data_IF_666872063562
#
_entry.id   IF_666872063562
#
_cell.length_a   1.000
_cell.length_b   1.000
_cell.length_c   1.000
_cell.angle_alpha   90.00
_cell.angle_beta   90.00
_cell.angle_gamma   90.00
#
_symmetry.space_group_name_H-M   'P 1'
#
loop_
_entity.id
_entity.type
_entity.pdbx_description
1 polymer ?
#
# COMPACT_ATOMS: atom_id res chain seq x y z
N UNK A 1 0.79 13.64 -11.08
CA UNK A 1 2.00 13.07 -10.19
C UNK A 1 1.95 11.65 -9.59
N UNK A 2 0.30 11.33 -9.02
CA UNK A 2 1.12 10.30 -8.46
C UNK A 2 1.32 8.81 -9.31
N UNK A 3 1.63 8.61 -10.86
CA UNK A 3 2.22 7.52 -11.62
C UNK A 3 3.62 7.75 -11.37
N UNK A 4 4.14 9.30 -11.24
CA UNK A 4 5.39 9.33 -11.04
C UNK A 4 6.08 9.18 -9.54
N UNK A 5 4.94 8.93 -8.48
CA UNK A 5 5.22 8.56 -7.34
C UNK A 5 5.27 7.16 -7.24
N UNK A 6 4.82 6.59 -7.74
CA UNK A 6 4.18 4.94 -8.10
C UNK A 6 5.87 4.30 -8.75
N UNK A 7 5.90 5.05 -9.55
CA UNK A 7 7.43 4.79 -10.31
C UNK A 7 8.70 4.87 -8.91
N UNK A 8 8.60 5.44 -8.69
CA UNK A 8 9.55 6.52 -7.33
C UNK A 8 9.79 5.46 -6.46
N UNK A 9 8.44 5.17 -6.06
CA UNK A 9 8.80 3.82 -4.77
C UNK A 9 8.91 2.38 -5.49
N UNK A 10 8.35 2.05 -6.67
CA UNK A 10 9.44 0.51 -7.37
C UNK A 10 10.84 0.98 -7.02
N UNK A 11 11.44 2.22 -7.58
CA UNK A 11 13.05 2.38 -7.71
C UNK A 11 13.39 2.69 -5.99
N UNK A 12 12.60 2.42 -4.92
CA UNK A 12 12.95 2.39 -3.90
C UNK A 12 12.17 1.14 -2.82
N UNK A 13 12.17 0.24 -3.77
CA UNK A 13 12.03 -1.11 -3.70
C UNK A 13 11.09 -1.51 -3.11
N UNK A 14 9.59 -0.58 -3.31
CA UNK A 14 8.48 -1.07 -2.91
C UNK A 14 7.66 -1.93 -3.71
N UNK A 15 7.43 -3.34 -3.76
CA UNK A 15 6.34 -4.46 -4.37
C UNK A 15 5.14 -3.88 -4.41
N UNK A 16 4.45 -4.09 -5.39
CA UNK A 16 3.13 -3.60 -5.28
C UNK A 16 1.98 -4.40 -4.36
N UNK A 17 0.83 -3.41 -3.63
CA UNK A 17 0.86 -3.55 -2.22
C UNK A 17 -0.06 -5.82 -2.85
N UNK A 18 -0.83 -5.70 -3.69
CA UNK A 18 -1.50 -6.86 -3.76
C UNK A 18 -0.62 -8.35 -3.73
N UNK A 19 0.91 -8.19 -4.00
CA UNK A 19 1.87 -9.10 -4.33
C UNK A 19 2.26 -8.74 -2.51
N UNK A 20 1.92 -8.76 -1.90
CA UNK A 20 1.86 -9.07 -0.39
C UNK A 20 1.76 -10.41 0.05
N UNK A 21 2.72 -11.44 0.89
CA UNK A 21 3.01 -12.43 0.95
C UNK A 21 1.05 -12.87 2.14
N UNK A 22 0.47 -11.70 2.63
CA UNK A 22 -0.81 -11.48 3.71
C UNK A 22 -2.06 -10.79 2.73
N UNK A 23 -1.69 -11.15 1.64
CA UNK A 23 -2.91 -10.32 0.84
C UNK A 23 -4.03 -11.28 0.72
N UNK A 24 -4.10 -12.46 0.88
CA UNK A 24 -5.25 -13.26 0.86
C UNK A 24 -6.12 -12.94 2.11
N UNK A 25 -5.56 -12.64 2.60
CA UNK A 25 -6.53 -11.66 3.73
C UNK A 25 -7.40 -10.81 3.77
N UNK A 26 -7.43 -10.18 2.77
CA UNK A 26 -7.64 -8.94 2.38
C UNK A 26 -8.63 -8.70 1.05
N UNK A 27 -7.88 -9.69 0.04
CA UNK A 27 -8.24 -9.40 -1.03
C UNK A 27 -8.53 -11.04 -2.14
N UNK A 28 -9.62 -11.03 -2.61
CA UNK A 28 -9.48 -12.20 -3.56
C UNK A 28 -9.24 -12.08 -5.09
N UNK A 29 -7.60 -12.77 -5.46
CA UNK A 29 -7.70 -12.59 -6.72
C UNK A 29 -8.49 -14.03 -8.20
N UNK A 30 -9.23 -13.13 -8.79
CA UNK A 30 -10.33 -13.77 -9.45
C UNK A 30 -8.89 -14.70 -10.84
N UNK A 31 -8.60 -15.35 -10.37
CA UNK A 31 -7.49 -16.03 -11.60
C UNK A 31 -8.13 -16.41 -12.97
N UNK A 32 -9.58 -16.78 -13.07
CA UNK A 32 -10.10 -17.11 -14.26
C UNK A 32 -10.53 -15.55 -15.40
N UNK A 33 -10.81 -14.54 -14.07
CA UNK A 33 -10.68 -13.16 -15.07
C UNK A 33 -9.21 -12.96 -15.31
N UNK A 34 -8.33 -13.10 -14.96
CA UNK A 34 -6.55 -12.59 -15.35
C UNK A 34 -6.58 -13.12 -16.86
N UNK A 35 -5.80 -11.93 -17.85
CA UNK A 35 -5.20 -12.42 -19.36
C UNK A 35 -4.47 -13.92 -18.76
N UNK A 36 -4.17 -14.66 -19.49
CA UNK A 36 -3.66 -15.85 -19.49
C UNK A 36 -2.13 -15.50 -19.14
N UNK A 37 -1.72 -14.47 -20.17
CA UNK A 37 -0.07 -14.28 -20.66
C UNK A 37 0.50 -13.43 -19.03
N UNK A 38 -0.87 -12.68 -18.29
CA UNK A 38 -0.61 -11.86 -17.38
C UNK A 38 -0.91 -12.31 -15.97
N UNK A 39 -0.74 -13.74 -15.81
CA UNK A 39 -1.33 -14.24 -14.73
C UNK A 39 0.13 -14.04 -13.32
N UNK A 40 1.25 -14.03 -14.12
CA UNK A 40 2.31 -13.73 -13.16
C UNK A 40 2.64 -12.57 -12.69
N UNK A 41 1.98 -11.53 -12.45
CA UNK A 41 1.62 -10.51 -12.06
C UNK A 41 0.58 -10.38 -11.34
N UNK A 42 0.38 -11.31 -10.49
CA UNK A 42 -0.74 -11.18 -9.54
C UNK A 42 -0.07 -12.52 -8.29
N UNK A 43 1.31 -13.05 -8.79
CA UNK A 43 1.76 -13.71 -7.80
C UNK A 43 2.20 -12.88 -6.57
N UNK A 44 2.35 -13.45 -5.10
CA UNK A 44 2.78 -13.24 -4.39
C UNK A 44 4.34 -12.96 -3.84
N UNK A 45 5.01 -12.27 -3.58
CA UNK A 45 6.11 -11.96 -3.21
C UNK A 45 6.68 -12.85 -2.49
N UNK A 46 7.78 -13.38 -2.00
CA UNK A 46 8.20 -14.57 -1.36
C UNK A 46 8.40 -13.94 0.44
N UNK A 47 7.87 -14.21 1.25
CA UNK A 47 7.61 -13.84 2.57
C UNK A 47 8.65 -13.40 3.11
N UNK A 48 10.40 -13.40 2.74
CA UNK A 48 11.42 -13.29 2.84
C UNK A 48 11.74 -12.25 2.20
N UNK A 49 11.78 -11.53 1.08
CA UNK A 49 11.77 -10.70 0.34
C UNK A 49 10.71 -9.21 0.66
N UNK A 50 9.99 -9.71 1.27
CA UNK A 50 9.03 -8.64 1.91
C UNK A 50 9.06 -8.01 3.46
N UNK A 51 9.53 -6.94 4.13
CA UNK A 51 9.32 -6.65 4.84
C UNK A 51 8.70 -5.17 4.87
N UNK A 52 6.89 -5.27 5.45
CA UNK A 52 5.73 -4.68 5.58
C UNK A 52 6.37 -3.87 7.30
N UNK A 53 7.47 -4.02 7.60
CA UNK A 53 7.99 -3.36 9.26
C UNK A 53 6.83 -2.95 10.28
N UNK A 54 5.50 -4.01 9.77
CA UNK A 54 4.48 -4.22 11.00
C UNK A 54 3.29 -3.12 10.56
N UNK A 55 3.77 -2.70 9.26
CA UNK A 55 2.57 -1.49 8.20
C UNK A 55 1.64 -2.60 8.00
N UNK A 56 -0.20 -2.28 8.40
CA UNK A 56 -1.15 -2.81 8.09
C UNK A 56 -1.63 -2.94 6.18
N UNK A 57 -2.01 -3.96 5.81
CA UNK A 57 -2.37 -3.81 4.63
C UNK A 57 -3.28 -2.39 4.27
N UNK A 58 -3.06 -2.21 2.90
CA UNK A 58 -3.53 -0.58 2.67
C UNK A 58 -4.24 -0.66 1.42
N UNK A 59 -5.56 -1.21 1.19
CA UNK A 59 -6.29 -0.59 -0.48
C UNK A 59 -6.44 0.54 -1.09
N UNK A 60 -5.88 2.00 -0.28
CA UNK A 60 -5.23 2.68 -0.50
C UNK A 60 -4.05 3.31 -1.34
N UNK A 61 -3.11 2.19 -1.20
CA UNK A 61 -1.93 2.54 -1.12
C UNK A 61 -1.86 2.57 -3.02
N UNK A 62 -0.79 3.61 -2.64
CA UNK A 62 -0.50 4.16 -4.41
C UNK A 62 -0.23 2.59 -5.02
N UNK A 63 0.59 1.81 -4.69
CA UNK A 63 1.15 0.78 -4.93
C UNK A 63 0.48 -0.87 -5.07
N UNK A 64 -0.92 -0.40 -4.95
CA UNK A 64 -2.01 -1.36 -5.22
C UNK A 64 -2.51 -1.43 -6.32
N UNK A 65 -2.45 -2.24 -7.12
CA UNK A 65 -3.23 -2.65 -8.82
C UNK A 65 -4.90 -2.33 -9.10
N UNK A 66 -5.18 -2.02 -9.60
CA UNK A 66 -6.63 -1.44 -10.15
C UNK A 66 -7.40 -2.63 -9.57
N UNK A 67 -8.62 -2.47 -9.27
CA UNK A 67 -10.19 -3.60 -9.30
C UNK A 67 -9.90 -5.13 -10.92
N UNK A 68 -9.73 -4.34 -12.26
CA UNK A 68 -9.63 -4.93 -13.30
C UNK A 68 -8.65 -4.62 -14.12
N UNK A 69 -7.55 -4.78 -13.70
CA UNK A 69 -6.16 -5.00 -13.60
C UNK A 69 -5.56 -5.90 -14.57
N UNK A 70 -5.09 -6.11 -15.59
CA UNK A 70 -4.97 -6.92 -16.38
C UNK A 70 -6.01 -8.36 -16.88
N UNK A 71 -7.44 -7.87 -16.46
CA UNK A 71 -8.72 -8.38 -16.87
C UNK A 71 -8.87 -9.12 -18.77
N UNK A 72 -9.15 -10.04 -18.93
CA UNK A 72 -9.23 -10.67 -20.22
C UNK A 72 -10.17 -10.21 -21.16
N UNK A 73 -11.53 -9.61 -20.08
CA UNK A 73 -12.86 -8.86 -20.88
C UNK A 73 -12.99 -7.62 -20.36
N UNK A 74 -13.40 -7.03 -21.10
CA UNK A 74 -13.90 -5.95 -20.39
C UNK A 74 -14.94 -5.97 -18.95
N UNK A 75 -14.64 -5.28 -18.22
CA UNK A 75 -15.43 -5.00 -16.83
C UNK A 75 -15.57 -6.31 -16.18
N UNK A 76 -14.15 -6.85 -15.95
CA UNK A 76 -14.20 -8.15 -15.05
C UNK A 76 -13.79 -7.25 -14.20
N UNK A 77 -13.76 -7.99 -12.82
CA UNK A 77 -12.97 -7.59 -11.51
C UNK A 77 -11.70 -8.56 -11.33
N UNK A 78 -10.65 -8.51 -11.51
CA UNK A 78 -9.25 -9.43 -11.39
C UNK A 78 -8.77 -9.14 -9.63
N UNK A 79 -9.16 -8.45 -9.36
CA UNK A 79 -9.41 -7.66 -7.40
C UNK A 79 -10.55 -7.81 -6.94
N UNK A 80 -11.15 -8.66 -6.20
CA UNK A 80 -12.21 -8.38 -5.10
C UNK A 80 -11.52 -8.06 -3.83
N UNK A 81 -12.67 -6.78 -3.14
CA UNK A 81 -11.94 -6.62 -1.49
C UNK A 81 -13.14 -7.50 -0.69
N UNK A 82 -12.22 -8.17 0.23
CA UNK A 82 -13.02 -8.80 0.95
C UNK A 82 -14.46 -7.53 1.41
N UNK A 83 -13.85 -6.50 2.35
CA UNK A 83 -14.58 -5.69 2.12
C UNK A 83 -15.11 -4.36 1.32
N UNK A 84 -16.40 -4.58 0.90
CA UNK A 84 -16.54 -4.10 -0.59
C UNK A 84 -16.50 -2.69 -0.24
N UNK A 85 -16.59 -1.62 0.85
CA UNK A 85 -16.41 -0.21 0.78
C UNK A 85 -14.85 0.15 0.41
N UNK A 86 -14.31 -0.64 0.43
CA UNK A 86 -12.67 -0.28 0.01
C UNK A 86 -12.68 -1.15 -1.75
N UNK A 87 -13.57 -1.08 -2.59
CA UNK A 87 -13.41 -1.75 -3.82
C UNK A 87 -13.30 -0.93 -4.53
N UNK A 88 -13.21 0.47 -4.71
CA UNK A 88 -13.60 1.53 -5.37
C UNK A 88 -12.28 2.47 -4.58
N UNK A 89 -11.37 1.89 -3.88
CA UNK A 89 -10.49 2.33 -3.21
C UNK A 89 -9.19 2.13 -3.52
N UNK A 90 -8.87 0.43 -4.51
CA UNK A 90 -7.70 0.29 -4.65
C UNK A 90 -7.63 0.52 -6.75
N UNK A 91 -6.29 0.61 -6.38
CA UNK A 91 -5.77 1.35 -7.28
C UNK A 91 -5.84 2.78 -7.94
N UNK A 92 -5.90 3.79 -6.78
CA UNK A 92 -6.04 5.58 -7.01
C UNK A 92 -4.43 5.52 -7.49
N UNK A 93 -4.39 7.07 -8.35
CA UNK A 93 -3.45 7.22 -8.53
C UNK A 93 -2.92 8.84 -8.38
N UNK A 94 -3.61 9.40 -7.14
CA UNK A 94 -3.85 10.59 -7.06
C UNK A 94 -2.26 11.12 -5.84
N UNK A 95 -2.28 10.19 -5.12
CA UNK A 95 -1.19 10.63 -4.23
C UNK A 95 -0.84 9.20 -3.25
N UNK A 96 0.32 9.39 -2.45
CA UNK A 96 0.65 8.58 -1.49
C UNK A 96 -0.48 8.63 -0.21
N UNK A 97 -0.37 7.47 0.14
CA UNK A 97 -1.26 7.20 1.50
C UNK A 97 -0.75 7.41 2.49
N UNK A 98 -1.47 7.52 3.81
CA UNK A 98 -1.04 7.40 5.08
C UNK A 98 0.73 6.20 5.47
N UNK A 99 -0.29 5.17 5.13
CA UNK A 99 0.53 4.20 4.80
C UNK A 99 1.67 3.79 4.06
N UNK A 100 2.01 4.04 2.81
CA UNK A 100 2.80 4.24 1.77
C UNK A 100 4.07 5.22 2.68
N UNK A 101 3.54 6.41 2.93
CA UNK A 101 4.67 7.38 3.82
C UNK A 101 4.90 6.70 5.10
N UNK A 102 4.05 6.11 6.15
CA UNK A 102 4.50 5.28 6.65
C UNK A 102 5.22 4.28 6.72
N UNK A 103 5.78 3.48 5.92
CA UNK A 103 6.24 2.49 5.52
C UNK A 103 7.59 3.28 5.01
N UNK A 104 7.46 3.82 4.21
CA UNK A 104 9.05 4.51 3.81
C UNK A 104 9.56 4.79 4.39
N UNK A 105 9.17 5.56 5.75
CA UNK A 105 9.88 6.48 7.04
C UNK A 105 10.04 5.23 7.87
N UNK A 106 9.51 4.45 8.25
CA UNK A 106 10.06 2.92 8.88
C UNK A 106 11.22 2.40 8.18
N UNK A 107 10.83 1.94 6.79
CA UNK A 107 12.53 1.87 6.20
C UNK A 107 13.67 2.52 6.10
N UNK A 108 13.41 4.03 5.71
CA UNK A 108 14.69 4.39 5.33
C UNK A 108 14.76 5.82 6.09
N UNK A 109 13.78 6.02 7.58
CA UNK A 109 13.99 7.56 8.39
C UNK A 109 13.80 6.64 9.83
N UNK A 110 13.93 5.41 10.47
CA UNK A 110 13.72 4.83 11.83
C UNK A 110 14.65 5.50 12.38
N UNK A 111 15.97 6.03 12.19
CA UNK A 111 16.90 6.59 13.02
C UNK A 111 17.27 7.84 12.78
N UNK A 112 15.86 8.74 12.63
CA UNK A 112 16.11 10.10 12.48
C UNK A 112 16.33 10.77 13.82
N UNK A 113 14.95 10.12 13.76
CA UNK A 113 14.26 10.80 15.90
C UNK A 113 15.06 10.18 16.94
N UNK A 114 15.69 10.86 17.54
CA UNK A 114 16.15 10.05 18.59
C UNK A 114 15.42 10.14 19.57
N UNK A 115 14.15 11.01 20.05
CA UNK A 115 13.09 11.10 20.34
C UNK A 115 11.31 10.09 19.93
N UNK A 116 11.19 9.68 20.01
CA UNK A 116 9.83 9.06 19.78
C UNK A 116 8.69 10.10 20.41
N UNK A 117 7.98 10.10 19.79
CA UNK A 117 6.85 10.80 20.30
C UNK A 117 5.24 9.79 20.87
N UNK A 118 4.70 10.41 21.82
CA UNK A 118 3.45 9.49 22.34
C UNK A 118 2.64 9.51 21.42
N UNK A 119 2.36 8.83 19.96
CA UNK A 119 1.35 9.13 19.00
C UNK A 119 -0.18 8.58 19.14
N UNK A 120 -0.53 9.05 18.70
CA UNK A 120 -2.54 8.67 18.90
C UNK A 120 -2.97 7.61 17.36
N UNK A 121 -3.69 7.14 17.22
CA UNK A 121 -4.56 6.43 16.06
C UNK A 121 -3.75 6.19 15.29
N UNK A 122 -2.54 5.78 15.29
CA UNK A 122 -1.50 4.73 14.77
C UNK A 122 -0.55 6.24 14.35
N UNK A 123 -0.62 7.11 14.49
CA UNK A 123 -0.13 8.17 13.91
C UNK A 123 1.47 7.46 14.26
N UNK A 124 2.72 8.68 13.45
CA UNK A 124 3.66 8.01 14.16
C UNK A 124 4.76 10.07 13.73
N UNK A 125 6.03 9.61 14.47
CA UNK A 125 6.75 11.38 14.42
C UNK A 125 7.54 11.46 13.07
N UNK A 126 7.28 12.93 12.97
CA UNK A 126 7.93 13.24 11.44
C UNK A 126 8.86 13.52 11.14
N UNK A 127 10.00 12.21 10.66
CA UNK A 127 11.46 12.66 10.80
C UNK A 127 12.08 13.50 10.41
N UNK A 128 11.87 14.40 9.62
CA UNK A 128 11.67 15.87 9.49
C UNK A 128 11.68 17.32 10.08
N UNK A 129 11.05 17.00 11.58
CA UNK A 129 11.24 17.20 12.52
C UNK A 129 11.51 17.01 14.17
N UNK A 130 12.79 16.84 14.04
CA UNK A 130 13.61 15.90 15.13
C UNK A 130 13.37 16.66 16.47
N UNK A 131 12.96 17.69 16.68
CA UNK A 131 12.96 18.99 18.11
C UNK A 131 11.87 19.50 18.10
N UNK A 132 10.89 19.08 17.36
CA UNK A 132 9.22 20.04 17.50
C UNK A 132 8.11 18.34 18.10
N UNK A 133 7.45 18.70 18.49
CA UNK A 133 6.11 18.23 18.80
C UNK A 133 4.93 17.77 17.51
N UNK A 134 5.93 17.41 16.58
CA UNK A 134 5.38 17.21 15.20
C UNK A 134 4.98 15.42 14.84
N UNK A 135 3.32 15.16 14.44
CA UNK A 135 3.13 13.72 14.37
C UNK A 135 2.52 14.17 13.35
N UNK A 136 2.60 12.89 12.39
CA UNK A 136 2.61 12.59 11.16
C UNK A 136 0.85 11.31 11.61
N UNK A 137 -0.65 12.57 11.41
CA UNK A 137 -1.66 11.45 12.13
C UNK A 137 -2.27 11.16 10.71
N UNK A 138 -3.14 9.76 11.27
CA UNK A 138 -3.70 9.28 10.28
C UNK A 138 -5.35 10.17 10.06
N UNK A 139 -5.52 11.02 9.39
CA UNK A 139 -6.87 11.64 8.86
C UNK A 139 -7.87 10.51 8.80
N UNK A 140 -9.07 11.03 10.49
CA UNK A 140 -10.13 10.28 10.42
C UNK A 140 -10.77 10.25 8.56
N UNK A 141 -10.91 8.84 8.14
CA UNK A 141 -11.94 8.55 7.13
C UNK A 141 -13.30 9.05 7.96
N UNK A 142 -14.17 10.02 7.63
CA UNK A 142 -15.08 10.21 7.96
C UNK A 142 -16.43 8.82 7.71
N UNK A 143 -16.21 8.01 8.64
CA UNK A 143 -17.29 7.33 9.03
C UNK A 143 -19.00 7.26 7.96
#
# INVERSE_FOLDING_TARGET
>A
LGVIAHEVAHALGFWHEQSRPDRDQFVNVRWENIDKDSKGQFLKEDPDDVDNAGVPYDYGSIMHYRSKAFSRYDDLYTISTFVTDYQKTIGQRDQLSFNDIRLMNKIYCSNVCSRKLPCQRGGYTDPRRTTGSTIIQRYPIDE
#
